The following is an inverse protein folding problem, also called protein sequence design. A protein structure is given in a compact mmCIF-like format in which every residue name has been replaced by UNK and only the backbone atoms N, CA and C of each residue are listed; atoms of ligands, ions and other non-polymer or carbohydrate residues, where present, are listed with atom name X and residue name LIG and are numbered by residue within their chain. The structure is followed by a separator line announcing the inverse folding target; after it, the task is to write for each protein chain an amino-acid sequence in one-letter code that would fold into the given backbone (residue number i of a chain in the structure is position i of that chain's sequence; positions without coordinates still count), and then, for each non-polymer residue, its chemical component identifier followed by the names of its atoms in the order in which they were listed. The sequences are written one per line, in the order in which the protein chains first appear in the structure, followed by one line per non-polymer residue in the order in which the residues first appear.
data_IF_398893622248
#
_entry.id   IF_398893622248
#
_cell.length_a   1.000
_cell.length_b   1.000
_cell.length_c   1.000
_cell.angle_alpha   90.00
_cell.angle_beta   90.00
_cell.angle_gamma   90.00
#
_symmetry.space_group_name_H-M   'P 1'
#
loop_
_entity.id
_entity.type
_entity.pdbx_description
1 polymer ?
#
# COMPACT_ATOMS: atom_id res chain seq x y z
N UNK A 1 0.22 5.08 -5.36
CA UNK A 1 -0.45 6.04 -5.91
C UNK A 1 -1.56 5.91 -5.12
N UNK A 2 -2.07 6.93 -3.97
CA UNK A 2 -3.26 7.24 -3.48
C UNK A 2 -4.05 7.92 -5.10
N UNK A 3 -5.64 7.55 -4.48
CA UNK A 3 -6.36 8.04 -5.75
C UNK A 3 -6.88 9.43 -5.79
N UNK A 4 -6.70 9.58 -4.09
CA UNK A 4 -6.82 11.18 -4.12
C UNK A 4 -6.22 11.51 -2.87
N UNK A 5 -5.87 13.23 -3.19
CA UNK A 5 -4.76 14.15 -2.51
C UNK A 5 -5.54 13.79 -0.59
N UNK A 6 -6.04 13.16 -0.26
CA UNK A 6 -5.71 12.73 0.95
C UNK A 6 -4.69 11.65 1.70
N UNK A 7 -3.84 12.17 2.87
CA UNK A 7 -2.35 11.68 3.00
C UNK A 7 -2.62 11.32 4.84
N UNK A 8 -1.99 10.11 4.98
CA UNK A 8 -1.90 9.48 6.48
C UNK A 8 -1.15 10.89 7.29
N UNK A 9 -0.30 11.16 6.86
CA UNK A 9 -0.34 12.49 7.65
C UNK A 9 -0.02 13.88 7.04
N UNK A 10 -1.51 14.49 7.05
CA UNK A 10 -1.58 15.67 6.03
C UNK A 10 -0.97 16.82 6.22
N UNK A 11 0.11 16.86 7.47
CA UNK A 11 0.95 17.91 8.02
C UNK A 11 2.03 17.64 7.56
N UNK A 12 2.80 16.53 6.97
CA UNK A 12 3.70 16.70 5.94
C UNK A 12 3.59 16.90 4.57
N UNK A 13 2.76 16.55 4.13
CA UNK A 13 1.81 16.47 2.74
C UNK A 13 1.76 17.97 2.25
N UNK A 14 1.44 18.82 3.32
CA UNK A 14 1.21 20.07 2.89
C UNK A 14 2.22 21.06 2.85
N UNK A 15 3.63 20.30 2.93
CA UNK A 15 5.03 20.93 3.14
C UNK A 15 5.44 20.74 1.88
N UNK A 16 5.24 19.51 1.42
CA UNK A 16 5.39 18.69 -0.10
C UNK A 16 4.65 19.08 -0.97
N UNK A 17 5.82 20.07 -1.83
CA UNK A 17 5.67 20.50 -3.45
C UNK A 17 5.00 19.40 -4.23
N UNK A 18 4.47 19.03 -4.84
CA UNK A 18 4.66 17.61 -5.90
C UNK A 18 3.56 16.58 -5.17
N UNK A 19 3.53 16.97 -4.26
CA UNK A 19 2.20 16.20 -3.57
C UNK A 19 1.59 14.78 -4.12
N UNK A 20 0.88 15.05 -5.16
CA UNK A 20 -0.16 14.17 -5.38
C UNK A 20 0.86 13.99 -6.67
N UNK A 21 1.55 14.23 -7.24
CA UNK A 21 2.15 13.49 -8.21
C UNK A 21 2.16 11.96 -8.57
N UNK A 22 2.06 11.45 -10.01
CA UNK A 22 2.75 10.35 -10.00
C UNK A 22 4.06 9.86 -9.47
N UNK A 23 4.42 9.17 -8.91
CA UNK A 23 3.40 7.58 -8.19
C UNK A 23 3.10 7.69 -7.04
N UNK A 24 3.01 8.89 -6.41
CA UNK A 24 2.42 9.25 -4.80
C UNK A 24 0.44 9.42 -4.85
N UNK A 25 0.49 9.95 -6.01
CA UNK A 25 -1.17 10.60 -6.67
C UNK A 25 -1.67 10.36 -7.79
N UNK A 26 -2.23 11.32 -8.36
CA UNK A 26 -2.83 10.93 -9.90
C UNK A 26 -2.26 12.28 -10.60
N UNK A 27 -2.09 13.45 -10.33
CA UNK A 27 -1.27 14.58 -10.66
C UNK A 27 -0.45 13.58 -11.59
N UNK A 28 0.28 14.55 -12.83
CA UNK A 28 1.11 14.38 -13.41
C UNK A 28 1.12 12.66 -14.16
N UNK A 29 0.55 11.93 -14.70
CA UNK A 29 0.02 10.71 -14.60
C UNK A 29 1.35 10.30 -16.13
N UNK A 30 1.73 9.17 -16.16
CA UNK A 30 2.20 8.91 -17.70
C UNK A 30 1.19 8.87 -18.59
N UNK A 31 1.52 8.70 -20.12
CA UNK A 31 0.69 8.70 -20.82
C UNK A 31 0.14 7.80 -20.72
N UNK A 32 0.08 6.24 -20.65
CA UNK A 32 -0.46 5.30 -20.85
C UNK A 32 -1.67 4.83 -20.00
N UNK A 33 -1.63 6.17 -18.81
CA UNK A 33 -2.69 6.50 -17.66
C UNK A 33 -3.32 7.86 -17.77
N UNK A 34 -3.53 8.58 -19.15
CA UNK A 34 -3.77 9.71 -19.39
C UNK A 34 -5.04 9.67 -19.47
N UNK A 35 -6.15 8.48 -19.97
CA UNK A 35 -7.50 8.44 -20.56
C UNK A 35 -8.34 8.04 -19.87
N UNK A 36 -7.94 7.25 -18.58
CA UNK A 36 -8.85 7.13 -17.38
C UNK A 36 -8.99 7.77 -16.38
N UNK A 37 -10.03 7.70 -15.86
CA UNK A 37 -10.13 9.15 -14.93
C UNK A 37 -9.37 8.45 -13.37
N UNK A 38 -8.95 9.22 -12.27
CA UNK A 38 -9.04 8.93 -11.43
C UNK A 38 -9.86 7.87 -10.36
N UNK A 39 -10.80 8.45 -10.56
CA UNK A 39 -11.99 7.46 -10.26
C UNK A 39 -12.64 6.13 -11.26
N UNK A 40 -12.79 6.08 -12.31
CA UNK A 40 -12.32 4.38 -13.06
C UNK A 40 -11.24 4.49 -12.62
N UNK A 41 -9.78 4.38 -12.04
CA UNK A 41 -8.83 3.59 -11.66
C UNK A 41 -9.13 3.21 -10.62
N UNK A 42 -9.84 4.04 -9.76
CA UNK A 42 -9.53 3.22 -7.95
C UNK A 42 -10.97 2.47 -8.66
N UNK A 43 -12.12 2.40 -8.85
CA UNK A 43 -12.98 1.59 -9.33
C UNK A 43 -12.74 0.15 -9.79
N UNK A 44 -11.99 0.40 -10.75
CA UNK A 44 -11.02 -0.78 -11.53
C UNK A 44 -10.19 -1.84 -10.36
N UNK A 45 -9.86 -0.63 -9.15
CA UNK A 45 -9.34 -1.11 -8.19
C UNK A 45 -9.62 -1.82 -6.78
N UNK A 46 -10.53 -1.62 -6.87
CA UNK A 46 -11.49 -1.75 -5.65
C UNK A 46 -12.31 -2.83 -6.20
N UNK A 47 -12.37 -3.11 -7.12
CA UNK A 47 -12.77 -4.52 -7.61
C UNK A 47 -12.35 -5.33 -7.72
N UNK A 48 -10.96 -5.46 -7.70
CA UNK A 48 -9.80 -6.38 -7.69
C UNK A 48 -9.64 -7.13 -6.30
N UNK A 49 -9.40 -8.57 -6.82
CA UNK A 49 -8.67 -9.14 -5.22
C UNK A 49 -7.12 -8.98 -5.04
N UNK A 50 -7.28 -8.21 -4.05
CA UNK A 50 -5.98 -7.88 -3.41
C UNK A 50 -5.62 -8.24 -1.87
N UNK A 51 -4.68 -8.72 -1.75
CA UNK A 51 -3.76 -9.24 -0.69
C UNK A 51 -2.83 -7.89 -0.41
N UNK A 52 -2.45 -7.49 0.73
CA UNK A 52 -1.67 -6.99 1.45
C UNK A 52 -0.92 -7.05 2.11
N UNK A 53 -0.11 -8.04 1.86
CA UNK A 53 1.15 -8.77 2.36
C UNK A 53 2.15 -7.88 3.22
N UNK A 54 2.02 -7.88 5.13
CA UNK A 54 2.80 -6.95 5.21
C UNK A 54 3.89 -7.44 6.16
N UNK A 55 5.53 -7.49 6.29
CA UNK A 55 6.44 -8.00 7.22
C UNK A 55 6.20 -7.31 8.18
N UNK A 56 5.74 -7.97 9.91
CA UNK A 56 5.58 -7.13 10.67
C UNK A 56 6.80 -6.57 11.31
N UNK A 57 7.89 -6.99 10.60
CA UNK A 57 9.24 -6.49 11.13
C UNK A 57 10.01 -5.39 10.07
N UNK A 58 8.73 -4.82 9.11
CA UNK A 58 9.78 -3.47 7.99
C UNK A 58 9.32 -2.46 8.77
N UNK A 59 9.62 -2.08 9.64
CA UNK A 59 9.70 -0.97 10.85
C UNK A 59 10.63 -0.12 10.63
N UNK A 60 12.16 -0.41 9.78
CA UNK A 60 13.12 0.19 9.82
C UNK A 60 12.71 1.83 9.43
N UNK A 61 12.67 2.98 9.99
CA UNK A 61 12.44 4.14 9.56
C UNK A 61 13.96 4.90 8.11
N UNK A 62 14.80 4.11 8.67
CA UNK A 62 16.65 4.31 8.59
C UNK A 62 17.04 3.63 7.38
N UNK A 63 16.46 2.17 6.58
CA UNK A 63 16.56 1.29 6.18
C UNK A 63 16.94 1.95 4.45
N UNK A 64 18.34 1.70 4.20
CA UNK A 64 18.83 2.29 3.10
C UNK A 64 17.72 2.60 1.67
N UNK A 65 17.53 1.23 1.14
CA UNK A 65 16.11 1.27 0.27
C UNK A 65 14.49 1.66 0.61
N UNK A 66 14.60 2.33 1.69
CA UNK A 66 13.40 3.18 1.79
C UNK A 66 13.33 4.18 0.98
N UNK A 67 11.87 4.65 0.83
CA UNK A 67 11.49 6.13 0.21
C UNK A 67 11.47 6.85 1.17
N UNK A 68 12.72 8.74 1.72
CA UNK A 68 12.57 8.83 2.25
C UNK A 68 12.24 10.59 1.80
N UNK A 69 11.91 10.64 0.60
CA UNK A 69 10.96 11.63 -0.06
C UNK A 69 9.94 12.00 0.72
N UNK A 70 9.59 13.53 0.61
CA UNK A 70 9.04 14.37 1.41
C UNK A 70 7.54 13.76 1.03
N UNK A 71 7.08 12.93 0.28
CA UNK A 71 5.86 12.33 -0.49
C UNK A 71 5.64 11.36 0.06
N UNK A 72 6.92 10.45 0.09
CA UNK A 72 6.72 9.09 0.68
C UNK A 72 6.65 9.44 2.33
N UNK A 73 7.21 10.39 3.08
CA UNK A 73 7.18 10.60 4.75
C UNK A 73 5.51 10.41 4.62
N UNK A 74 4.65 11.33 3.86
CA UNK A 74 3.49 11.67 4.18
C UNK A 74 2.51 10.73 3.75
N UNK A 75 3.05 9.50 3.11
CA UNK A 75 2.37 7.85 3.81
C UNK A 75 2.33 7.30 4.99
N UNK A 76 3.92 7.67 5.66
CA UNK A 76 4.21 7.23 7.54
C UNK A 76 5.74 6.83 7.37
N UNK A 77 5.99 6.60 8.75
CA UNK A 77 7.60 6.63 8.58
C UNK A 77 8.32 4.79 7.87
N UNK A 78 7.41 4.02 7.89
CA UNK A 78 8.53 3.02 7.46
C UNK A 78 7.18 2.12 6.33
N UNK A 79 7.23 0.93 5.63
CA UNK A 79 6.50 0.16 4.74
C UNK A 79 5.70 -0.35 5.52
N UNK A 80 5.96 -1.29 7.15
CA UNK A 80 4.55 -1.79 7.77
C UNK A 80 3.62 -0.81 8.07
N UNK A 81 4.02 0.50 8.35
CA UNK A 81 2.84 1.76 8.56
C UNK A 81 2.19 1.85 7.11
N UNK A 82 2.82 2.64 6.09
CA UNK A 82 2.07 2.83 4.98
C UNK A 82 1.64 1.18 4.44
N UNK A 83 1.85 0.82 4.60
CA UNK A 83 0.76 -0.40 4.24
C UNK A 83 -0.54 -0.51 4.65
N UNK A 84 -0.56 -0.40 6.29
CA UNK A 84 -1.47 -0.37 7.09
C UNK A 84 -2.35 0.69 6.61
N UNK A 85 -1.68 2.11 6.55
CA UNK A 85 -2.36 3.61 6.10
C UNK A 85 -2.92 3.68 5.02
N UNK A 86 -2.61 2.78 3.95
CA UNK A 86 -2.84 2.51 2.51
C UNK A 86 -4.33 1.71 2.44
N UNK A 87 -4.40 0.90 3.15
CA UNK A 87 -5.28 -0.06 3.69
C UNK A 87 -6.79 0.32 4.16
N UNK A 88 -6.29 1.46 5.02
CA UNK A 88 -7.30 2.06 5.64
C UNK A 88 -8.19 3.06 5.02
N UNK A 89 -7.24 3.75 4.06
CA UNK A 89 -7.45 4.94 3.23
C UNK A 89 -8.22 4.32 2.02
N UNK A 90 -8.08 2.95 1.63
CA UNK A 90 -8.81 2.11 0.43
C UNK A 90 -10.34 1.79 1.14
N UNK A 91 -10.24 0.85 2.44
CA UNK A 91 -11.30 0.42 3.44
C UNK A 91 -12.03 2.16 3.57
N UNK A 92 -11.85 3.08 4.05
CA UNK A 92 -12.69 4.09 3.81
C UNK A 92 -13.84 4.65 2.44
N UNK A 93 -13.17 4.15 1.56
CA UNK A 93 -14.37 4.31 0.74
C UNK A 93 -15.84 4.15 0.66
N UNK A 94 -16.11 4.93 -0.56
CA UNK A 94 -17.89 4.18 -0.64
C UNK A 94 -17.78 2.78 -1.43
N UNK A 95 -18.72 2.06 -0.30
CA UNK A 95 -18.59 1.06 -0.50
C UNK A 95 -17.41 0.27 0.00
N UNK A 96 -16.18 0.48 0.20
CA UNK A 96 -15.30 -0.39 0.78
C UNK A 96 -14.56 -1.05 0.02
N UNK A 97 -13.82 -2.05 0.53
CA UNK A 97 -12.92 -2.74 -0.43
C UNK A 97 -12.87 -4.20 -0.06
N UNK A 98 -14.31 -5.25 -0.48
CA UNK A 98 -14.60 -6.17 -0.33
C UNK A 98 -14.34 -7.46 -0.22
N UNK A 99 -13.12 -7.12 -1.35
CA UNK A 99 -12.64 -8.09 -2.46
C UNK A 99 -10.77 -7.77 -1.68
N UNK A 100 -10.61 -6.81 -1.00
CA UNK A 100 -8.92 -6.72 -0.17
C UNK A 100 -9.24 -7.47 0.97
N UNK A 101 -7.89 -7.75 1.38
CA UNK A 101 -7.84 -8.46 2.79
C UNK A 101 -6.11 -7.91 3.26
N UNK A 102 -5.81 -7.35 4.64
CA UNK A 102 -4.90 -7.38 5.04
C UNK A 102 -3.86 -8.00 5.85
N UNK A 103 -2.75 -9.07 5.19
CA UNK A 103 -2.26 -10.23 5.96
C UNK A 103 -1.23 -9.81 6.20
N UNK A 104 -0.71 -9.50 8.16
CA UNK A 104 0.62 -9.57 8.57
C UNK A 104 1.84 -10.52 8.94
N UNK A 105 2.45 -10.30 8.30
CA UNK A 105 3.23 -11.75 8.41
C UNK A 105 4.70 -11.84 9.86
N UNK A 106 4.49 -12.42 10.23
CA UNK A 106 5.42 -12.50 11.44
C UNK A 106 6.07 -12.95 11.71
N UNK A 107 7.20 -11.69 12.52
CA UNK A 107 8.43 -12.15 12.31
C UNK A 107 9.41 -12.25 10.73
N UNK A 108 9.01 -10.93 9.48
CA UNK A 108 9.43 -11.17 8.40
C UNK A 108 9.81 -9.33 8.15
N UNK A 109 10.66 -8.80 7.84
CA UNK A 109 11.12 -7.31 7.31
C UNK A 109 10.83 -7.68 5.95
N UNK A 110 11.53 -6.47 5.50
CA UNK A 110 11.76 -6.31 3.80
C UNK A 110 12.73 -7.23 3.09
N UNK A 111 12.15 -8.75 3.43
CA UNK A 111 12.96 -9.82 2.67
C UNK A 111 11.81 -10.61 2.03
N UNK A 112 12.10 -10.37 0.74
CA UNK A 112 10.94 -10.62 -0.45
C UNK A 112 10.80 -12.67 -0.54
N UNK A 113 12.39 -12.82 -0.69
CA UNK A 113 12.31 -14.58 -0.21
C UNK A 113 11.76 -14.99 1.35
N UNK A 114 11.79 -14.55 2.35
CA UNK A 114 10.69 -14.35 3.54
C UNK A 114 9.23 -14.44 3.33
N UNK A 115 8.86 -13.42 2.80
CA UNK A 115 7.38 -13.08 2.37
C UNK A 115 6.76 -13.93 1.72
N UNK A 116 7.11 -14.26 0.40
CA UNK A 116 7.21 -15.20 0.04
C UNK A 116 6.74 -16.57 -0.23
N UNK A 117 8.06 -17.03 0.83
CA UNK A 117 7.57 -18.99 0.75
C UNK A 117 7.44 -18.31 3.18
N UNK A 118 7.13 -17.60 3.30
CA UNK A 118 6.18 -17.61 4.70
C UNK A 118 4.53 -18.68 4.37
N UNK A 119 4.02 -19.30 5.00
CA UNK A 119 2.84 -19.53 5.13
C UNK A 119 1.82 -18.45 4.29
N UNK A 120 1.66 -17.15 4.72
CA UNK A 120 1.08 -16.47 4.63
C UNK A 120 0.90 -15.84 3.10
N UNK A 121 2.22 -16.20 1.98
CA UNK A 121 2.94 -16.21 1.26
C UNK A 121 2.53 -17.41 0.89
N UNK A 122 2.74 -18.47 0.83
CA UNK A 122 2.34 -19.58 0.18
C UNK A 122 0.82 -19.67 -0.16
N UNK A 123 0.31 -19.47 0.67
CA UNK A 123 -1.63 -19.34 0.87
C UNK A 123 -1.77 -17.89 -0.11
N UNK A 124 -0.92 -17.33 -0.35
CA UNK A 124 -1.84 -15.90 -1.27
C UNK A 124 -1.32 -16.09 -2.60
N UNK A 125 -0.51 -17.06 -2.83
CA UNK A 125 -0.16 -17.03 -4.49
C UNK A 125 -0.54 -18.52 -5.11
N UNK A 126 -0.51 -19.55 -3.95
CA UNK A 126 -0.82 -21.27 -4.42
C UNK A 126 -1.68 -21.32 -3.59
N UNK A 127 -2.35 -20.73 -2.11
CA UNK A 127 -3.28 -21.14 -2.00
C UNK A 127 -3.56 -22.36 -1.16
N UNK A 128 -2.01 -22.02 -0.28
CA UNK A 128 -1.76 -23.55 0.64
C UNK A 128 -1.87 -23.24 1.61
N UNK A 129 -2.42 -23.93 2.45
CA UNK A 129 -3.17 -23.84 4.03
C UNK A 129 -2.05 -23.78 4.85
N UNK A 130 -2.36 -22.54 5.61
CA UNK A 130 -1.53 -21.93 6.85
C UNK A 130 -1.07 -20.85 7.48
N UNK A 131 -2.13 -20.24 6.70
CA UNK A 131 -2.27 -18.62 7.51
C UNK A 131 -3.64 -18.10 8.00
N UNK A 132 -3.87 -19.29 8.74
CA UNK A 132 -5.70 -18.45 9.06
C UNK A 132 -5.76 -17.62 10.29
N UNK A 133 -4.03 -17.79 11.06
CA UNK A 133 -4.05 -16.61 12.24
C UNK A 133 -4.41 -15.42 11.82
N UNK A 134 -3.44 -14.94 10.58
CA UNK A 134 -2.94 -13.61 10.39
C UNK A 134 -4.23 -13.34 8.80
N UNK A 135 -4.75 -14.33 8.86
CA UNK A 135 -6.07 -13.55 7.59
C UNK A 135 -7.30 -12.84 7.85
#
# INVERSE_FOLDING_TARGET
AYFTKERPEPAIAAKCEGYNSWKFGMDDRPPYLAEPTPAALEQAYVGRRVIYLLGTLDTNPDHPALDKSCMAEAEGPYRYARGHSYVAAMAARDGGTPNHSVWDVPGVGHEGGKMLNSPCGLTAVFDIPGCEAAR
#
